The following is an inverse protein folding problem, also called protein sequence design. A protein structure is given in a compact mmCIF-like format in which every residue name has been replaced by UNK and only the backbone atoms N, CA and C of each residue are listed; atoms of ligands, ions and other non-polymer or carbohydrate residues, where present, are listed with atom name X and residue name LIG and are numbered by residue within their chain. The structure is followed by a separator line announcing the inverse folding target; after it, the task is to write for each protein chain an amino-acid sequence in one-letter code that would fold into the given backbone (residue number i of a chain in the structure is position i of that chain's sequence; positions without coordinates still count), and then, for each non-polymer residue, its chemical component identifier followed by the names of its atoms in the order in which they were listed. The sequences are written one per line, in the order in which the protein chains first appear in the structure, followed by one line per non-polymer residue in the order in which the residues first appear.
data_IF_355679885696
#
_entry.id   IF_355679885696
#
_cell.length_a   1.000
_cell.length_b   1.000
_cell.length_c   1.000
_cell.angle_alpha   90.00
_cell.angle_beta   90.00
_cell.angle_gamma   90.00
#
_symmetry.space_group_name_H-M   'P 1'
#
loop_
_entity.id
_entity.type
_entity.pdbx_description
1 polymer ?
#
# COMPACT_ATOMS: atom_id res chain seq x y z
N UNK A 1 12.82 13.31 12.91
CA UNK A 1 11.59 13.10 12.70
C UNK A 1 11.46 11.37 13.11
N UNK A 2 11.04 11.20 14.49
CA UNK A 2 10.89 9.84 14.78
C UNK A 2 9.23 8.97 13.60
N UNK A 3 9.96 8.45 12.86
CA UNK A 3 8.55 7.05 12.49
C UNK A 3 8.42 5.67 12.77
N UNK A 4 7.25 5.35 13.22
CA UNK A 4 6.72 4.16 13.22
C UNK A 4 5.97 3.68 12.51
N UNK A 5 6.36 2.13 11.83
CA UNK A 5 5.00 1.55 11.42
C UNK A 5 4.41 0.30 11.61
N UNK A 6 2.96 0.26 12.22
CA UNK A 6 2.61 -0.92 12.78
C UNK A 6 1.41 -1.38 12.24
N UNK A 7 0.68 -3.04 12.65
CA UNK A 7 -0.45 -3.24 12.21
C UNK A 7 -1.27 -1.72 12.07
N UNK A 8 -2.38 -1.82 11.06
CA UNK A 8 -3.56 -0.83 11.31
C UNK A 8 -4.76 -1.20 12.02
N UNK A 9 -5.36 -0.79 13.15
CA UNK A 9 -6.14 -0.78 13.91
C UNK A 9 -7.62 -0.99 13.10
N UNK A 10 -8.77 -1.34 13.62
CA UNK A 10 -9.75 -1.25 12.67
C UNK A 10 -10.75 0.19 12.51
N UNK A 11 -10.39 0.22 13.92
CA UNK A 11 -10.82 1.77 13.99
C UNK A 11 -9.90 2.80 13.25
N UNK A 12 -8.82 2.88 12.57
CA UNK A 12 -8.05 3.44 11.77
C UNK A 12 -8.44 3.72 10.40
N UNK A 13 -8.81 2.77 10.21
CA UNK A 13 -9.83 1.86 8.60
C UNK A 13 -10.16 3.52 7.76
N UNK A 14 -10.62 4.58 8.46
CA UNK A 14 -11.12 5.91 7.99
C UNK A 14 -10.19 6.47 7.42
N UNK A 15 -8.91 6.02 7.91
CA UNK A 15 -8.04 7.20 6.80
C UNK A 15 -7.73 6.38 5.55
N UNK A 16 -8.07 5.32 5.30
CA UNK A 16 -7.42 4.56 3.74
C UNK A 16 -8.74 5.23 3.03
N UNK A 17 -10.22 5.01 3.48
CA UNK A 17 -11.46 5.33 2.74
C UNK A 17 -11.46 6.62 2.63
N UNK A 18 -11.09 8.00 3.32
CA UNK A 18 -10.91 9.43 3.29
C UNK A 18 -10.10 9.89 2.37
N UNK A 19 -8.71 8.96 2.27
CA UNK A 19 -7.97 9.57 1.61
C UNK A 19 -7.67 9.07 0.15
N UNK A 20 -9.08 8.26 -0.36
CA UNK A 20 -9.26 7.80 -1.84
C UNK A 20 -10.66 8.86 -2.02
N UNK A 21 -11.21 9.21 -1.00
CA UNK A 21 -12.57 9.63 -1.63
C UNK A 21 -12.60 10.75 -1.74
N UNK A 22 -11.74 11.36 -0.78
CA UNK A 22 -10.99 12.94 -0.81
C UNK A 22 -10.08 13.27 -2.19
N UNK A 23 -8.90 12.52 -2.35
CA UNK A 23 -8.41 12.53 -3.19
C UNK A 23 -9.07 13.46 -4.72
N UNK A 24 -8.03 14.56 -5.56
CA UNK A 24 -8.18 15.04 -6.69
C UNK A 24 -8.40 13.79 -7.73
N UNK A 25 -9.10 13.93 -8.68
CA UNK A 25 -9.22 13.79 -9.97
C UNK A 25 -7.62 13.20 -10.53
N UNK A 26 -7.12 14.08 -10.66
CA UNK A 26 -6.11 14.29 -11.04
C UNK A 26 -4.85 13.50 -9.92
N UNK A 27 -4.83 13.48 -8.81
CA UNK A 27 -4.26 12.57 -7.81
C UNK A 27 -4.33 11.00 -7.92
N UNK A 28 -5.59 10.45 -8.16
CA UNK A 28 -5.96 8.75 -8.29
C UNK A 28 -5.95 9.00 -9.95
N UNK A 29 -5.72 9.48 -10.91
CA UNK A 29 -5.83 9.24 -12.20
C UNK A 29 -3.84 8.89 -12.22
N UNK A 30 -3.17 9.35 -11.03
CA UNK A 30 -1.69 9.40 -11.13
C UNK A 30 -0.71 8.45 -10.29
N UNK A 31 -2.09 7.46 -9.18
CA UNK A 31 -2.12 6.99 -8.84
C UNK A 31 -2.51 5.84 -9.45
N UNK A 32 -2.97 5.30 -10.48
CA UNK A 32 -3.86 4.55 -11.37
C UNK A 32 -5.18 3.90 -10.65
N UNK A 33 -5.85 5.02 -9.64
CA UNK A 33 -6.91 4.32 -9.71
C UNK A 33 -8.05 5.00 -10.10
N UNK A 34 -9.26 4.03 -10.89
CA UNK A 34 -10.52 4.61 -11.14
C UNK A 34 -11.70 5.30 -10.21
N UNK A 35 -11.56 6.28 -10.08
CA UNK A 35 -12.78 6.49 -9.16
C UNK A 35 -14.07 5.79 -9.17
N UNK A 36 -14.83 5.24 -9.93
CA UNK A 36 -15.83 4.13 -10.50
C UNK A 36 -15.67 3.15 -9.52
N UNK A 37 -14.55 2.56 -9.53
CA UNK A 37 -14.50 1.36 -8.48
C UNK A 37 -14.28 1.62 -7.01
N UNK A 38 -14.11 2.64 -6.62
CA UNK A 38 -13.83 3.16 -5.46
C UNK A 38 -15.43 2.27 -4.41
N UNK A 39 -15.16 1.74 -3.67
CA UNK A 39 -16.39 1.42 -2.69
C UNK A 39 -17.22 2.48 -2.02
N UNK A 40 -18.39 2.27 -1.91
CA UNK A 40 -18.62 3.75 -0.78
C UNK A 40 -18.48 3.16 0.36
N UNK A 41 -18.39 4.44 1.21
CA UNK A 41 -17.89 4.32 2.07
C UNK A 41 -18.37 3.29 3.39
N UNK A 42 -19.35 2.99 3.65
CA UNK A 42 -19.97 2.28 4.47
C UNK A 42 -19.79 0.77 4.03
N UNK A 43 -20.06 0.27 2.39
CA UNK A 43 -19.43 -0.58 2.14
C UNK A 43 -18.12 -1.37 2.40
N UNK A 44 -17.49 0.13 2.51
CA UNK A 44 -16.06 -0.28 2.34
C UNK A 44 -15.54 -0.63 4.05
N UNK A 45 -16.12 0.36 5.14
CA UNK A 45 -16.02 -0.09 6.42
C UNK A 45 -16.52 -1.36 6.67
N UNK A 46 -18.08 -1.89 5.68
CA UNK A 46 -18.47 -3.06 6.38
C UNK A 46 -17.37 -4.26 6.16
N UNK A 47 -16.28 -4.29 4.46
CA UNK A 47 -15.53 -4.91 4.32
C UNK A 47 -14.04 -5.08 4.91
N UNK A 48 -13.87 -3.96 5.57
CA UNK A 48 -12.55 -3.20 6.41
C UNK A 48 -13.24 -4.68 7.87
N UNK A 49 -14.61 -4.42 8.37
CA UNK A 49 -14.78 -4.89 9.60
C UNK A 49 -14.48 -6.82 9.43
N UNK A 50 -15.28 -7.34 8.52
CA UNK A 50 -15.04 -8.26 8.00
C UNK A 50 -13.86 -9.07 8.35
N UNK A 51 -12.90 -8.37 7.10
CA UNK A 51 -11.71 -8.70 6.67
C UNK A 51 -10.64 -9.17 8.24
N UNK A 52 -10.84 -8.11 8.97
CA UNK A 52 -10.24 -7.62 10.16
C UNK A 52 -10.68 -9.06 11.36
N UNK A 53 -11.73 -9.37 11.04
CA UNK A 53 -12.21 -10.62 11.74
C UNK A 53 -11.53 -12.23 11.32
N UNK A 54 -10.58 -11.99 10.36
CA UNK A 54 -10.20 -12.95 10.17
C UNK A 54 -8.43 -13.50 10.69
N UNK A 55 -8.53 -14.65 10.84
CA UNK A 55 -7.14 -15.09 11.30
C UNK A 55 -6.15 -14.33 10.39
N UNK A 56 -4.57 -13.74 10.35
CA UNK A 56 -4.07 -13.15 9.36
C UNK A 56 -3.46 -14.02 8.26
N UNK A 57 -3.71 -15.66 8.29
CA UNK A 57 -3.65 -16.67 7.10
C UNK A 57 -4.59 -16.39 6.03
N UNK A 58 -6.01 -16.33 6.55
CA UNK A 58 -7.26 -16.18 5.52
C UNK A 58 -7.63 -14.89 5.72
N UNK A 59 -6.63 -13.50 5.53
CA UNK A 59 -6.94 -11.99 5.52
C UNK A 59 -6.52 -12.28 4.16
N UNK A 60 -7.68 -11.38 3.18
CA UNK A 60 -7.75 -10.60 1.92
C UNK A 60 -6.49 -9.47 1.81
N UNK A 61 -6.54 -8.88 2.97
CA UNK A 61 -5.04 -7.78 2.67
C UNK A 61 -4.92 -7.44 4.04
N UNK A 62 -3.86 -6.97 4.25
CA UNK A 62 -3.05 -6.71 5.83
C UNK A 62 -2.39 -5.35 5.32
N UNK A 63 -3.25 -4.49 6.14
CA UNK A 63 -2.67 -3.01 6.41
C UNK A 63 -1.92 -2.56 7.24
N UNK A 64 -0.85 -1.65 7.27
CA UNK A 64 -0.13 -1.49 8.04
C UNK A 64 -0.37 0.59 7.70
N UNK A 65 -0.22 0.93 9.44
CA UNK A 65 -0.17 2.60 9.36
C UNK A 65 1.15 2.90 9.27
N UNK A 66 1.25 4.50 8.48
CA UNK A 66 2.84 5.07 8.60
C UNK A 66 2.70 6.17 9.70
N UNK A 67 3.76 6.27 11.23
CA UNK A 67 3.43 7.42 11.87
C UNK A 67 4.75 8.22 11.52
N UNK A 68 4.46 9.69 11.46
CA UNK A 68 5.84 10.51 11.73
C UNK A 68 5.36 11.43 12.93
N UNK A 69 6.29 11.41 14.18
CA UNK A 69 6.13 12.01 15.48
C UNK A 69 4.35 11.80 15.91
N UNK A 70 3.95 10.00 15.67
CA UNK A 70 3.23 10.08 16.21
C UNK A 70 1.45 10.05 15.40
N UNK A 71 1.95 11.04 14.49
CA UNK A 71 0.88 11.03 13.73
C UNK A 71 0.53 10.31 12.34
N UNK A 72 -0.68 10.01 11.86
CA UNK A 72 -0.78 9.33 10.70
C UNK A 72 -0.19 10.36 9.60
N UNK A 73 0.76 9.62 8.44
CA UNK A 73 1.58 9.89 7.66
C UNK A 73 1.62 9.58 6.79
N UNK A 74 0.78 8.31 6.09
CA UNK A 74 0.68 7.07 5.37
C UNK A 74 -0.01 5.98 5.73
N UNK A 75 0.12 4.99 4.83
CA UNK A 75 -0.16 3.94 5.17
C UNK A 75 0.35 2.38 4.16
N UNK A 76 0.83 1.19 4.05
CA UNK A 76 0.69 0.57 3.40
C UNK A 76 -0.25 -0.88 3.59
N UNK A 77 -0.32 -1.32 2.04
CA UNK A 77 -0.95 -2.38 1.97
C UNK A 77 -0.92 -4.08 1.61
N UNK A 78 -1.16 -4.92 1.96
CA UNK A 78 -0.92 -6.58 1.02
C UNK A 78 -2.22 -7.10 0.83
N UNK A 79 -1.91 -7.28 -0.75
CA UNK A 79 -3.44 -8.06 -1.41
C UNK A 79 -2.41 -9.19 -1.64
N UNK A 80 -3.42 -10.13 -2.56
CA UNK A 80 -2.83 -11.26 -3.53
C UNK A 80 -2.45 -11.76 -2.71
N UNK A 81 -2.45 -12.16 -1.22
CA UNK A 81 -1.37 -13.09 -0.09
C UNK A 81 -1.57 -14.07 -0.46
N UNK A 82 -0.63 -14.65 -0.77
CA UNK A 82 0.07 -16.22 -0.88
C UNK A 82 0.54 -16.33 0.67
N UNK A 83 -0.25 -16.85 1.94
CA UNK A 83 0.61 -16.86 3.17
C UNK A 83 1.60 -17.87 3.24
N UNK A 84 3.09 -17.50 3.24
CA UNK A 84 3.64 -18.55 3.56
C UNK A 84 4.96 -18.32 2.17
N UNK A 85 4.54 -17.19 1.31
CA UNK A 85 4.81 -17.44 -0.15
C UNK A 85 5.12 -15.90 -0.59
N UNK A 86 4.19 -15.54 -0.59
CA UNK A 86 3.90 -13.87 -1.75
C UNK A 86 2.65 -13.01 -1.28
N UNK A 87 3.37 -11.89 -1.64
CA UNK A 87 2.04 -11.06 -1.60
C UNK A 87 2.58 -9.46 -2.51
N UNK A 88 1.60 -8.80 -2.78
CA UNK A 88 1.84 -7.82 -3.55
C UNK A 88 1.08 -6.60 -2.58
N UNK A 89 2.58 -5.30 -2.54
CA UNK A 89 2.35 -4.36 -1.69
C UNK A 89 1.50 -2.98 -2.49
N UNK A 90 0.82 -2.25 -1.74
CA UNK A 90 0.86 -0.79 -2.18
C UNK A 90 1.11 0.21 -1.04
N UNK A 91 1.33 1.40 -1.38
CA UNK A 91 2.01 2.49 -0.43
C UNK A 91 1.13 3.68 -0.89
N UNK A 92 0.78 4.25 0.16
CA UNK A 92 0.09 6.00 0.13
C UNK A 92 0.66 6.72 1.31
N UNK A 93 1.62 8.32 0.77
CA UNK A 93 1.84 8.82 1.91
C UNK A 93 0.51 9.80 1.70
N UNK A 94 -0.14 10.19 2.45
CA UNK A 94 -1.24 10.75 3.51
C UNK A 94 -1.39 12.27 3.06
N UNK A 95 -0.60 12.72 3.48
CA UNK A 95 0.33 14.19 3.32
C UNK A 95 0.64 14.72 2.51
N UNK A 96 0.77 15.72 1.77
CA UNK A 96 1.46 16.10 0.87
C UNK A 96 2.81 16.64 1.45
N UNK A 97 2.87 17.67 2.02
CA UNK A 97 3.74 17.95 3.00
C UNK A 97 4.81 16.83 3.31
N UNK A 98 4.09 15.84 3.55
CA UNK A 98 5.38 14.63 4.32
C UNK A 98 5.66 14.01 2.78
N UNK A 99 5.39 14.05 1.71
CA UNK A 99 5.57 13.79 0.17
C UNK A 99 7.42 14.80 0.08
N UNK A 100 8.36 13.86 -0.56
CA UNK A 100 9.93 14.15 -0.94
C UNK A 100 10.42 14.12 0.50
N UNK A 101 10.64 14.01 1.46
CA UNK A 101 11.08 13.90 2.70
C UNK A 101 12.05 12.82 3.79
N UNK A 102 11.53 11.94 2.65
CA UNK A 102 12.59 10.57 2.47
C UNK A 102 11.66 9.97 3.26
N UNK A 103 10.59 10.29 4.06
CA UNK A 103 9.94 8.93 5.03
C UNK A 103 9.11 7.61 4.16
N UNK A 104 9.04 8.09 2.74
CA UNK A 104 8.57 6.85 2.42
C UNK A 104 9.40 5.41 2.57
N UNK A 105 10.68 5.96 1.79
CA UNK A 105 11.35 4.87 1.57
C UNK A 105 11.84 4.21 3.34
N UNK A 106 11.67 4.98 4.06
CA UNK A 106 11.79 4.51 5.37
C UNK A 106 10.82 3.31 5.94
N UNK A 107 9.50 4.48 5.97
CA UNK A 107 8.53 3.09 6.47
C UNK A 107 8.17 2.25 4.92
N UNK A 108 8.60 1.99 4.21
CA UNK A 108 8.73 0.47 3.58
C UNK A 108 9.46 -0.15 3.63
N UNK A 109 10.79 0.09 3.91
CA UNK A 109 11.63 -0.51 4.86
C UNK A 109 10.99 -1.29 5.90
N UNK A 110 10.64 -0.49 6.87
CA UNK A 110 9.71 -1.19 7.98
C UNK A 110 8.96 -2.02 7.53
N UNK A 111 7.82 -1.44 6.69
CA UNK A 111 6.74 -2.55 6.36
C UNK A 111 6.91 -3.16 5.91
N UNK A 112 7.76 -3.98 4.93
CA UNK A 112 8.48 -4.75 4.02
C UNK A 112 9.48 -5.72 5.89
N UNK A 113 9.97 -5.35 6.73
CA UNK A 113 10.09 -6.21 8.00
C UNK A 113 9.23 -6.85 8.26
N UNK A 114 7.84 -6.04 8.48
CA UNK A 114 6.77 -6.81 9.22
C UNK A 114 6.09 -7.84 9.04
N UNK A 115 5.75 -7.23 7.03
CA UNK A 115 5.20 -8.21 6.12
C UNK A 115 5.77 -9.26 6.24
N UNK A 116 6.98 -9.42 6.02
CA UNK A 116 7.98 -10.68 5.72
C UNK A 116 7.87 -11.59 7.14
N UNK A 117 7.76 -10.91 7.92
CA UNK A 117 7.32 -11.58 9.44
C UNK A 117 6.38 -12.54 9.61
N UNK A 118 5.08 -11.31 9.85
CA UNK A 118 3.87 -11.51 10.14
C UNK A 118 3.46 -12.39 8.67
N UNK A 119 3.48 -12.49 7.81
CA UNK A 119 2.41 -13.20 6.46
C UNK A 119 3.67 -14.47 5.90
N UNK A 120 4.78 -14.39 6.56
CA UNK A 120 5.90 -15.51 6.18
C UNK A 120 6.50 -15.58 4.79
N UNK A 121 6.33 -14.60 4.32
CA UNK A 121 6.76 -14.26 2.92
C UNK A 121 8.24 -14.50 2.49
N UNK A 122 8.07 -15.10 1.29
CA UNK A 122 9.74 -15.56 0.47
C UNK A 122 9.93 -14.15 -0.51
N UNK A 123 8.75 -13.88 -1.21
CA UNK A 123 8.75 -12.72 -2.04
C UNK A 123 7.83 -11.85 -1.77
N UNK A 124 8.16 -9.94 -1.89
CA UNK A 124 6.81 -9.37 -1.76
C UNK A 124 6.94 -8.09 -3.15
N UNK A 125 6.05 -8.13 -3.93
CA UNK A 125 5.95 -7.54 -4.97
C UNK A 125 5.55 -6.16 -4.79
N UNK A 126 5.58 -5.37 -6.03
CA UNK A 126 4.96 -3.98 -5.91
C UNK A 126 4.99 -3.23 -7.21
N UNK A 127 3.69 -2.85 -7.71
CA UNK A 127 3.60 -2.21 -9.06
C UNK A 127 2.60 -1.09 -8.94
N UNK A 128 3.72 0.09 -8.33
CA UNK A 128 3.12 1.07 -8.62
C UNK A 128 2.99 1.95 -10.70
N UNK A 129 1.61 2.63 -10.88
CA UNK A 129 1.99 2.88 -12.12
C UNK A 129 2.99 3.09 -12.73
N UNK A 130 3.51 2.97 -14.34
CA UNK A 130 4.79 3.58 -14.13
C UNK A 130 5.33 4.88 -14.45
N UNK A 131 4.25 6.09 -14.77
CA UNK A 131 4.65 6.99 -14.86
C UNK A 131 4.78 8.03 -13.61
N UNK A 132 4.32 6.89 -12.63
CA UNK A 132 3.97 7.74 -10.89
C UNK A 132 5.79 7.37 -10.06
N UNK A 133 6.72 8.51 -10.53
CA UNK A 133 8.09 8.73 -10.25
C UNK A 133 8.12 8.42 -8.59
N UNK A 134 7.25 8.55 -7.62
CA UNK A 134 7.37 8.94 -6.24
C UNK A 134 7.25 7.13 -6.17
N UNK A 135 6.34 6.67 -6.15
CA UNK A 135 6.99 5.05 -5.21
C UNK A 135 7.72 4.88 -5.58
N UNK A 136 7.98 4.70 -7.23
CA UNK A 136 8.84 4.15 -7.96
C UNK A 136 10.81 4.39 -7.55
N UNK A 137 10.86 5.57 -7.33
CA UNK A 137 12.09 6.02 -6.41
C UNK A 137 11.89 5.73 -5.36
N UNK A 138 10.72 5.37 -4.84
CA UNK A 138 10.91 4.90 -3.51
C UNK A 138 11.00 3.29 -3.12
N UNK A 139 10.64 2.64 -3.91
CA UNK A 139 10.73 1.09 -3.86
C UNK A 139 12.21 0.92 -4.10
N UNK A 140 12.68 1.61 -5.17
CA UNK A 140 14.27 1.69 -5.67
C UNK A 140 15.22 1.73 -4.21
N UNK A 141 14.97 3.40 -3.46
CA UNK A 141 15.70 3.28 -2.28
C UNK A 141 15.39 2.51 -1.25
N UNK A 142 13.88 1.60 -0.55
CA UNK A 142 14.00 0.34 0.18
C UNK A 142 15.19 -0.64 -0.67
N UNK A 143 15.21 -1.01 -1.36
CA UNK A 143 15.86 -2.19 -2.19
C UNK A 143 14.80 -3.12 -2.99
N UNK A 144 14.69 -2.74 -3.11
CA UNK A 144 13.45 -3.60 -4.31
C UNK A 144 14.26 -3.52 -5.54
N UNK A 145 14.47 -4.60 -6.17
CA UNK A 145 15.11 -4.57 -7.90
C UNK A 145 13.63 -4.93 -8.77
N UNK A 146 13.95 -3.76 -9.53
CA UNK A 146 12.93 -3.78 -10.99
C UNK A 146 13.25 -4.56 -11.40
N UNK A 147 12.13 -5.40 -11.97
CA UNK A 147 11.65 -6.81 -12.62
C UNK A 147 11.74 -6.45 -14.40
N UNK A 148 10.37 -5.58 -14.53
CA UNK A 148 9.89 -5.38 -15.75
C UNK A 148 8.63 -4.55 -15.94
N UNK A 149 8.45 -3.63 -17.30
CA UNK A 149 7.36 -2.65 -17.23
C UNK A 149 6.33 -3.37 -17.89
N UNK A 150 4.97 -3.44 -17.45
CA UNK A 150 4.29 -4.09 -18.40
C UNK A 150 2.42 -4.23 -17.99
N UNK A 151 1.85 -4.27 -19.32
CA UNK A 151 0.43 -3.78 -18.71
C UNK A 151 -0.85 -4.86 -17.95
N UNK A 152 -1.57 -4.12 -17.18
CA UNK A 152 -1.88 -4.61 -16.08
C UNK A 152 -3.18 -4.11 -15.03
N UNK A 153 -3.85 -4.44 -14.55
CA UNK A 153 -5.01 -4.12 -13.52
C UNK A 153 -4.33 -4.50 -12.26
N UNK A 154 -3.45 -3.48 -11.44
CA UNK A 154 -2.74 -4.03 -10.61
C UNK A 154 -3.56 -4.31 -8.94
N UNK A 155 -4.72 -4.08 -9.20
CA UNK A 155 -5.26 -4.18 -7.96
C UNK A 155 -7.02 -3.61 -7.97
N UNK A 156 -8.41 -4.00 -7.46
CA UNK A 156 -9.46 -4.03 -7.69
C UNK A 156 -9.89 -2.41 -7.68
N UNK A 157 -9.17 -1.46 -6.92
CA UNK A 157 -9.40 -0.42 -7.35
C UNK A 157 -8.59 0.89 -8.52
N UNK A 158 -8.13 0.12 -9.14
CA UNK A 158 -7.08 0.25 -9.88
C UNK A 158 -7.68 -0.01 -11.98
N UNK A 159 -7.44 0.83 -12.86
CA UNK A 159 -7.55 0.94 -14.15
C UNK A 159 -6.60 -0.06 -15.08
N UNK A 160 -6.59 -0.10 -16.08
CA UNK A 160 -5.95 -0.55 -17.21
C UNK A 160 -4.64 0.03 -17.24
N UNK A 161 -3.58 -0.15 -16.98
CA UNK A 161 -2.14 0.70 -17.15
C UNK A 161 -1.25 0.26 -17.50
N UNK A 162 -0.09 0.60 -17.43
CA UNK A 162 1.58 0.11 -17.29
C UNK A 162 1.83 0.53 -16.03
N UNK A 163 2.15 -0.75 -15.41
CA UNK A 163 3.03 -0.76 -14.00
C UNK A 163 4.50 -1.10 -14.08
N UNK A 164 5.34 -0.51 -13.60
CA UNK A 164 7.10 -0.90 -12.85
C UNK A 164 6.54 -2.25 -11.95
N UNK A 165 6.79 -3.67 -12.17
CA UNK A 165 7.30 -4.78 -11.10
C UNK A 165 7.95 -4.47 -10.46
N UNK A 166 8.12 -4.34 -8.94
CA UNK A 166 9.55 -4.71 -8.34
C UNK A 166 9.25 -5.35 -7.57
N UNK A 167 10.36 -6.50 -6.74
CA UNK A 167 10.73 -7.40 -6.14
C UNK A 167 11.26 -6.99 -5.18
N UNK A 168 11.22 -7.52 -4.16
CA UNK A 168 12.15 -8.13 -2.55
C UNK A 168 12.12 -9.34 -2.48
N UNK A 169 13.01 -10.02 -2.21
CA UNK A 169 12.96 -11.11 -1.70
C UNK A 169 13.89 -11.47 -0.31
N UNK A 170 13.00 -12.33 0.77
CA UNK A 170 13.74 -13.00 1.79
C UNK A 170 14.14 -14.18 2.04
#
# INVERSE_FOLDING_TARGET
MDLAVRPMALSETGIVIDYFHRSTPEHLEMIGVDPARLPPPDDWRARFANDFTQPLENRLRFFLIWLAGGEPAGFSSCDKISFGESAFMHLHVTKPDNRRKGIGAACVRQSVDIYFRELKLKQLFCEPNAFNTGPNRTLQKAGFKYLKTHMTVPGPLNFHQAVNRWLIER
#
